data_IF_063034417402
#
_entry.id   IF_063034417402
#
_cell.length_a   1.000
_cell.length_b   1.000
_cell.length_c   1.000
_cell.angle_alpha   90.00
_cell.angle_beta   90.00
_cell.angle_gamma   90.00
#
_symmetry.space_group_name_H-M   'P 1'
#
loop_
_entity.id
_entity.type
_entity.pdbx_description
1 polymer ?
#
# COMPACT_ATOMS: atom_id res chain seq x y z
N UNK A 1 24.73 18.66 49.55
CA UNK A 1 23.60 18.47 48.38
C UNK A 1 23.72 17.16 47.02
N UNK A 2 22.23 16.26 47.50
CA UNK A 2 22.80 15.30 46.90
C UNK A 2 21.64 15.06 45.70
N UNK A 3 21.55 14.61 44.73
CA UNK A 3 20.65 14.83 43.54
C UNK A 3 20.27 13.60 44.06
N UNK A 4 18.33 13.38 43.67
CA UNK A 4 17.93 12.08 44.20
C UNK A 4 17.78 11.00 42.11
N UNK A 5 17.88 10.14 42.99
CA UNK A 5 18.30 8.98 41.32
C UNK A 5 17.22 8.58 41.09
N UNK A 6 16.62 9.24 39.63
CA UNK A 6 15.62 8.98 38.76
C UNK A 6 14.60 7.64 38.72
N UNK A 7 15.75 6.76 38.81
CA UNK A 7 15.48 5.22 39.30
C UNK A 7 14.53 4.63 40.31
N UNK A 8 14.81 5.63 41.54
CA UNK A 8 13.82 5.35 42.48
C UNK A 8 12.64 5.90 42.29
N UNK A 9 12.61 6.89 41.70
CA UNK A 9 10.99 7.69 41.48
C UNK A 9 10.33 6.87 40.44
N UNK A 10 10.50 6.12 39.65
CA UNK A 10 10.27 5.38 39.03
C UNK A 10 9.53 4.17 39.13
N UNK A 11 10.11 3.82 40.12
CA UNK A 11 10.11 2.35 41.03
C UNK A 11 8.68 2.10 41.78
N UNK A 12 8.76 3.67 42.74
CA UNK A 12 7.91 3.84 43.47
C UNK A 12 6.40 4.38 43.10
N UNK A 13 6.64 4.84 41.71
CA UNK A 13 5.57 5.27 41.06
C UNK A 13 4.73 3.69 40.30
N UNK A 14 5.33 2.67 40.05
CA UNK A 14 4.72 1.14 39.83
C UNK A 14 4.35 0.55 40.70
N UNK A 15 5.23 0.90 41.96
CA UNK A 15 4.56 -0.21 43.21
C UNK A 15 3.17 -0.23 44.15
N UNK A 16 2.66 1.29 43.50
CA UNK A 16 0.77 1.39 44.42
C UNK A 16 0.14 1.43 43.03
N UNK A 17 0.19 0.63 41.90
CA UNK A 17 -1.06 -0.07 41.02
C UNK A 17 -0.84 -0.99 41.08
N UNK A 18 -1.78 -1.63 41.75
CA UNK A 18 -2.54 -3.05 41.50
C UNK A 18 -3.88 -3.04 40.20
N UNK A 19 -3.12 -3.84 39.43
CA UNK A 19 -3.59 -3.80 38.33
C UNK A 19 -4.95 -5.27 38.62
N UNK A 20 -6.36 -5.35 38.70
CA UNK A 20 -7.04 -6.31 38.55
C UNK A 20 -7.27 -7.24 37.24
N UNK A 21 -7.53 -8.30 37.36
CA UNK A 21 -8.02 -8.82 35.94
C UNK A 21 -8.81 -8.11 34.94
N UNK A 22 -8.37 -8.74 34.16
CA UNK A 22 -9.88 -7.65 33.47
C UNK A 22 -11.07 -8.74 33.36
N UNK A 23 -11.96 -7.36 33.71
CA UNK A 23 -13.39 -8.37 33.69
C UNK A 23 -13.56 -8.49 31.93
N UNK A 24 -13.79 -9.71 31.94
CA UNK A 24 -14.23 -10.06 30.43
C UNK A 24 -15.85 -10.16 30.72
N UNK A 25 -16.64 -10.23 31.67
CA UNK A 25 -17.95 -10.52 31.54
C UNK A 25 -18.80 -9.14 31.19
N UNK A 26 -17.90 -8.00 31.21
CA UNK A 26 -18.49 -6.57 30.70
C UNK A 26 -18.52 -6.04 28.75
N UNK A 27 -17.20 -6.95 28.52
CA UNK A 27 -17.61 -7.21 27.10
C UNK A 27 -18.55 -8.05 26.16
N UNK A 28 -18.84 -9.25 27.11
CA UNK A 28 -19.80 -10.42 26.81
C UNK A 28 -21.22 -9.78 26.61
N UNK A 29 -21.30 -8.92 27.70
CA UNK A 29 -22.48 -8.04 27.41
C UNK A 29 -23.06 -6.92 26.64
N UNK A 30 -21.85 -6.38 26.05
CA UNK A 30 -22.38 -5.10 24.59
C UNK A 30 -22.37 -5.43 23.40
N UNK A 31 -22.10 -7.19 23.10
CA UNK A 31 -22.36 -7.84 21.83
C UNK A 31 -23.19 -8.47 21.63
N UNK A 32 -24.47 -8.76 22.55
CA UNK A 32 -25.65 -8.95 22.78
C UNK A 32 -26.70 -7.47 21.92
N UNK A 33 -26.50 -6.59 22.42
CA UNK A 33 -27.14 -5.50 22.55
C UNK A 33 -27.28 -5.22 20.60
N UNK A 34 -26.05 -5.38 20.37
CA UNK A 34 -26.07 -4.37 19.16
C UNK A 34 -26.61 -5.42 17.79
N UNK A 35 -26.76 -6.83 17.95
CA UNK A 35 -27.39 -8.17 17.01
C UNK A 35 -28.68 -7.58 17.57
N UNK A 36 -29.33 -7.22 18.75
CA UNK A 36 -31.18 -7.36 18.50
C UNK A 36 -31.53 -5.96 17.18
N UNK A 37 -30.60 -4.89 17.55
CA UNK A 37 -31.09 -3.97 16.72
C UNK A 37 -30.96 -4.23 15.23
N UNK A 38 -30.44 -5.15 14.83
CA UNK A 38 -30.37 -5.53 13.71
C UNK A 38 -31.23 -6.45 12.43
N UNK A 39 -32.60 -7.25 13.55
CA UNK A 39 -33.45 -7.85 13.29
C UNK A 39 -34.39 -7.14 13.17
N UNK A 40 -34.78 -6.15 13.18
CA UNK A 40 -36.23 -5.68 13.64
C UNK A 40 -35.79 -4.33 12.11
N UNK A 41 -36.30 -4.57 11.05
CA UNK A 41 -35.66 -3.58 10.02
C UNK A 41 -36.56 -4.47 8.34
N UNK A 42 -37.17 -5.36 8.03
CA UNK A 42 -37.57 -5.99 6.77
C UNK A 42 -38.73 -6.02 6.45
N UNK A 43 -39.95 -4.73 6.70
CA UNK A 43 -40.53 -5.02 5.86
C UNK A 43 -41.11 -4.10 4.82
N UNK A 44 -41.64 -4.70 3.70
CA UNK A 44 -40.78 -4.00 2.09
C UNK A 44 -42.14 -3.24 1.68
N UNK A 45 -41.79 -3.04 0.62
CA UNK A 45 -43.00 -2.29 -0.50
C UNK A 45 -41.55 -2.23 -2.03
N UNK A 46 -42.15 -3.35 -2.88
CA UNK A 46 -41.71 -3.23 -4.34
C UNK A 46 -42.35 -1.89 -5.51
N UNK A 47 -42.04 -1.10 -5.43
CA UNK A 47 -42.50 -0.31 -6.57
C UNK A 47 -41.44 -0.10 -7.99
N UNK A 48 -42.13 -0.35 -8.75
CA UNK A 48 -41.39 -0.06 -10.12
C UNK A 48 -41.98 1.91 -10.03
N UNK A 49 -41.19 2.57 -11.00
CA UNK A 49 -41.88 3.57 -11.59
C UNK A 49 -40.69 4.11 -12.56
N UNK A 50 -41.06 4.22 -13.92
CA UNK A 50 -40.40 4.77 -14.52
C UNK A 50 -39.70 6.37 -14.51
N UNK A 51 -39.23 6.56 -16.03
CA UNK A 51 -38.13 7.59 -16.17
C UNK A 51 -39.50 8.59 -16.89
N UNK A 52 -39.02 9.84 -16.27
CA UNK A 52 -39.27 11.53 -16.77
C UNK A 52 -38.61 12.22 -16.85
N UNK A 53 -37.92 12.76 -17.69
CA UNK A 53 -37.11 14.00 -18.31
C UNK A 53 -38.03 15.57 -17.88
N UNK A 54 -36.74 16.47 -17.19
CA UNK A 54 -36.89 17.70 -16.99
C UNK A 54 -37.93 18.42 -15.98
N UNK A 55 -37.44 19.60 -15.29
CA UNK A 55 -37.65 20.29 -14.82
C UNK A 55 -36.94 20.68 -13.41
N UNK A 56 -36.42 21.93 -13.42
CA UNK A 56 -35.65 22.19 -12.56
C UNK A 56 -36.63 22.80 -11.13
N UNK A 57 -36.18 22.84 -9.65
CA UNK A 57 -36.39 23.34 -8.42
C UNK A 57 -35.40 23.59 -7.39
N UNK A 58 -35.19 24.46 -7.00
CA UNK A 58 -34.09 25.17 -5.94
C UNK A 58 -34.40 24.16 -4.47
N UNK A 59 -33.71 24.55 -3.87
CA UNK A 59 -33.09 24.42 -2.40
C UNK A 59 -33.00 23.20 -1.28
N UNK A 60 -32.18 22.63 -0.89
CA UNK A 60 -31.66 22.38 0.38
C UNK A 60 -30.36 22.30 0.32
N UNK A 61 -29.29 23.36 1.17
CA UNK A 61 -28.03 22.90 1.48
C UNK A 61 -27.96 22.46 3.15
N UNK A 62 -28.04 21.14 3.04
CA UNK A 62 -27.68 20.36 4.05
C UNK A 62 -26.10 20.75 4.19
N UNK A 63 -25.29 20.78 5.37
CA UNK A 63 -24.21 20.24 5.67
C UNK A 63 -23.60 19.08 4.29
N UNK A 64 -22.21 19.42 3.71
CA UNK A 64 -21.95 18.58 3.03
C UNK A 64 -21.31 17.12 3.21
N UNK A 65 -22.48 16.32 3.27
CA UNK A 65 -22.16 14.94 3.19
C UNK A 65 -20.30 14.68 2.53
N UNK A 66 -19.43 14.46 3.23
CA UNK A 66 -18.24 13.82 2.35
C UNK A 66 -18.54 13.03 1.38
N UNK A 67 -18.39 13.28 0.11
CA UNK A 67 -19.08 12.46 -0.76
C UNK A 67 -18.00 11.62 -0.79
N UNK A 68 -18.50 10.24 -0.70
CA UNK A 68 -17.09 8.70 -0.54
C UNK A 68 -16.67 8.99 -2.06
N UNK A 69 -15.54 8.73 -1.92
CA UNK A 69 -14.76 9.50 -3.23
C UNK A 69 -15.45 7.89 -4.57
N UNK A 70 -15.61 8.82 -5.59
CA UNK A 70 -16.54 8.15 -6.46
C UNK A 70 -15.27 7.36 -7.10
N UNK A 71 -15.90 6.12 -7.20
CA UNK A 71 -15.56 4.79 -7.32
C UNK A 71 -14.68 5.34 -8.98
N UNK A 72 -13.41 5.81 -8.91
CA UNK A 72 -12.49 5.72 -10.04
C UNK A 72 -12.92 4.85 -11.43
N UNK A 73 -12.82 5.91 -12.45
CA UNK A 73 -13.16 4.52 -13.77
C UNK A 73 -11.85 3.45 -13.82
N UNK A 74 -12.21 2.62 -13.78
CA UNK A 74 -11.18 1.22 -13.99
C UNK A 74 -10.05 1.23 -15.20
N UNK A 75 -9.15 1.32 -15.05
CA UNK A 75 -8.33 1.79 -16.56
C UNK A 75 -8.50 1.02 -17.63
N UNK A 76 -8.47 2.09 -19.19
CA UNK A 76 -9.06 1.43 -20.04
C UNK A 76 -8.76 -0.55 -20.43
N UNK A 77 -9.42 -0.82 -21.17
CA UNK A 77 -9.04 -2.36 -21.50
C UNK A 77 -8.57 -3.55 -20.69
N UNK A 78 -7.80 -4.18 -21.24
CA UNK A 78 -7.69 -5.60 -19.96
C UNK A 78 -6.78 -4.82 -18.87
N UNK A 79 -6.93 -5.58 -17.75
CA UNK A 79 -5.91 -5.32 -16.18
C UNK A 79 -5.45 -6.61 -16.13
N UNK A 80 -4.40 -6.54 -15.50
CA UNK A 80 -3.90 -7.14 -14.25
C UNK A 80 -3.19 -6.68 -12.79
N UNK A 81 -3.67 -7.61 -11.92
CA UNK A 81 -3.37 -7.32 -10.29
C UNK A 81 -1.24 -6.92 -10.33
N UNK A 82 -1.13 -5.93 -9.55
CA UNK A 82 0.11 -5.80 -9.03
C UNK A 82 0.02 -5.31 -7.52
N UNK A 83 0.58 -5.90 -6.47
CA UNK A 83 0.32 -6.22 -5.24
C UNK A 83 1.66 -6.65 -4.27
N UNK A 84 1.83 -6.07 -3.39
CA UNK A 84 2.57 -6.09 -1.92
C UNK A 84 1.66 -6.63 -1.02
N UNK A 85 2.11 -7.85 0.01
CA UNK A 85 1.00 -8.52 0.84
C UNK A 85 -0.46 -8.08 0.36
N UNK A 86 -1.67 -7.59 1.19
CA UNK A 86 -3.14 -7.48 0.79
C UNK A 86 -3.48 -6.50 0.01
N UNK A 87 -2.27 -5.07 -0.63
CA UNK A 87 -2.76 -4.29 -1.44
C UNK A 87 -2.28 -4.83 -2.64
N UNK A 88 -3.05 -4.51 -3.67
CA UNK A 88 -2.66 -4.59 -4.93
C UNK A 88 -3.63 -3.48 -5.67
N UNK A 89 -3.31 -3.24 -6.82
CA UNK A 89 -3.54 -1.94 -7.83
C UNK A 89 -3.77 -2.59 -9.82
N UNK A 90 -4.50 -2.54 -9.83
CA UNK A 90 -5.28 -2.99 -11.45
C UNK A 90 -4.60 -1.94 -12.17
N UNK A 91 -4.05 -2.47 -12.97
CA UNK A 91 -3.04 -1.89 -13.92
C UNK A 91 -3.25 -2.21 -15.39
N UNK A 92 -3.26 -1.69 -16.73
CA UNK A 92 -3.42 -2.34 -17.86
C UNK A 92 -1.99 -3.33 -18.22
N UNK A 93 -2.23 -4.30 -19.18
CA UNK A 93 -1.92 -5.46 -19.09
C UNK A 93 -0.47 -4.96 -20.17
N UNK A 94 -0.74 -4.10 -20.59
CA UNK A 94 0.23 -3.08 -21.84
C UNK A 94 1.83 -2.47 -20.62
N UNK A 95 1.13 -1.76 -19.52
CA UNK A 95 2.29 -1.79 -18.56
C UNK A 95 3.15 -2.37 -18.25
N UNK A 96 4.47 -2.21 -18.19
CA UNK A 96 5.53 -2.59 -18.37
C UNK A 96 5.97 -2.99 -16.86
N UNK A 97 6.84 -3.67 -15.90
CA UNK A 97 7.65 -3.47 -14.65
C UNK A 97 8.82 -3.27 -15.15
N UNK A 98 9.24 -2.27 -14.29
CA UNK A 98 10.37 -1.60 -14.60
C UNK A 98 11.28 -0.74 -15.36
N UNK A 99 10.28 -0.36 -16.07
CA UNK A 99 10.52 0.55 -17.57
C UNK A 99 11.02 1.72 -17.09
N UNK A 100 12.54 1.74 -16.28
CA UNK A 100 12.89 3.05 -15.52
C UNK A 100 14.34 3.08 -16.12
N UNK A 101 15.14 3.69 -16.35
CA UNK A 101 16.52 4.26 -16.65
C UNK A 101 16.71 5.48 -15.47
N UNK A 102 18.25 5.36 -15.70
CA UNK A 102 18.60 6.16 -14.70
C UNK A 102 18.19 6.88 -13.36
N UNK A 103 18.36 5.70 -12.52
CA UNK A 103 17.97 6.42 -10.69
C UNK A 103 16.48 6.27 -10.78
N UNK A 104 16.38 5.14 -11.14
CA UNK A 104 14.97 5.00 -11.47
C UNK A 104 13.85 5.80 -12.10
N UNK A 105 13.80 6.45 -13.05
CA UNK A 105 13.28 7.64 -14.16
C UNK A 105 12.14 6.74 -14.95
N UNK A 106 11.06 6.63 -14.89
CA UNK A 106 10.13 5.76 -16.22
C UNK A 106 10.33 6.57 -17.25
N UNK A 107 10.47 5.67 -18.20
CA UNK A 107 10.47 5.84 -19.34
C UNK A 107 9.57 5.56 -20.06
N UNK A 108 8.74 5.02 -19.86
CA UNK A 108 7.05 4.43 -20.50
C UNK A 108 6.39 4.03 -18.99
N UNK A 109 5.10 4.01 -19.25
CA UNK A 109 4.21 3.38 -18.47
C UNK A 109 4.04 2.16 -18.01
N UNK A 110 4.34 2.45 -16.49
CA UNK A 110 5.17 1.09 -15.91
C UNK A 110 4.53 1.03 -14.32
N UNK A 111 5.01 -0.46 -13.80
CA UNK A 111 5.13 -0.51 -12.44
C UNK A 111 6.20 -0.75 -11.50
N UNK A 112 6.49 0.21 -10.71
CA UNK A 112 7.75 0.38 -10.35
C UNK A 112 7.32 -0.60 -8.64
N UNK A 113 8.76 -1.43 -8.91
CA UNK A 113 8.62 -2.88 -7.77
C UNK A 113 10.01 -3.09 -7.80
N UNK A 114 10.42 -3.42 -6.87
CA UNK A 114 12.00 -3.69 -6.93
C UNK A 114 12.59 -3.95 -7.57
N UNK A 115 12.99 -2.19 -7.18
CA UNK A 115 14.08 -1.46 -8.00
C UNK A 115 15.70 -1.44 -7.56
N UNK A 116 16.02 -2.92 -8.03
CA UNK A 116 17.15 -3.49 -7.79
C UNK A 116 18.32 -2.53 -7.88
N UNK A 117 19.52 -1.92 -7.26
CA UNK A 117 20.91 -1.47 -7.11
C UNK A 117 20.48 -0.30 -8.67
N UNK A 118 19.57 0.77 -8.07
CA UNK A 118 19.72 2.04 -8.65
C UNK A 118 21.04 2.43 -9.42
N UNK A 119 21.41 2.70 -10.84
CA UNK A 119 22.72 3.75 -11.70
C UNK A 119 22.53 4.47 -11.50
N UNK A 120 23.12 5.58 -10.01
CA UNK A 120 23.21 6.88 -9.91
C UNK A 120 23.60 7.90 -11.21
N UNK A 121 22.49 7.74 -11.92
CA UNK A 121 22.48 9.24 -13.14
C UNK A 121 20.93 9.42 -12.56
N UNK A 122 20.60 10.74 -13.65
CA UNK A 122 19.71 11.63 -13.44
C UNK A 122 19.13 11.32 -15.65
N UNK A 123 18.21 11.00 -15.39
CA UNK A 123 17.56 11.35 -16.94
C UNK A 123 16.46 11.70 -16.85
N UNK A 124 15.99 12.65 -18.03
CA UNK A 124 14.39 13.29 -17.97
C UNK A 124 13.28 12.25 -18.12
N UNK A 125 12.57 12.20 -17.43
CA UNK A 125 10.80 12.00 -17.47
C UNK A 125 10.46 12.40 -19.19
N UNK A 126 10.05 11.32 -20.02
CA UNK A 126 9.48 11.71 -20.69
C UNK A 126 8.10 12.31 -20.82
N UNK A 127 7.19 12.89 -21.71
CA UNK A 127 5.75 13.54 -21.68
C UNK A 127 5.10 12.20 -21.67
N UNK A 128 3.76 12.60 -21.61
CA UNK A 128 2.84 11.12 -21.54
C UNK A 128 3.44 9.68 -20.93
N UNK A 129 3.41 10.06 -19.60
CA UNK A 129 4.34 8.99 -18.70
C UNK A 129 3.74 8.67 -17.48
N UNK A 130 3.10 7.43 -16.98
CA UNK A 130 2.76 7.04 -16.13
C UNK A 130 3.19 5.85 -15.37
N UNK A 131 3.24 6.22 -13.82
CA UNK A 131 3.94 5.08 -13.13
C UNK A 131 3.05 5.52 -11.75
N UNK A 132 3.17 4.01 -11.52
CA UNK A 132 2.79 3.29 -10.28
C UNK A 132 3.79 2.90 -9.50
N UNK A 133 4.58 3.39 -8.22
CA UNK A 133 5.38 2.62 -7.79
C UNK A 133 4.92 1.98 -6.58
N UNK A 134 4.86 0.39 -5.92
CA UNK A 134 4.40 -0.28 -5.04
C UNK A 134 5.70 -0.38 -4.08
N UNK A 135 5.63 -0.04 -2.62
CA UNK A 135 6.71 -0.19 -1.50
C UNK A 135 6.73 -0.71 -0.31
N UNK A 136 6.81 -1.55 -0.07
CA UNK A 136 6.03 -2.49 1.21
C UNK A 136 7.28 -1.94 2.68
N UNK A 137 6.65 -1.00 3.60
CA UNK A 137 7.06 -0.32 4.97
C UNK A 137 6.69 0.83 5.08
N UNK A 138 7.76 1.69 6.25
CA UNK A 138 7.75 3.23 6.55
C UNK A 138 7.81 3.84 5.06
N UNK A 139 6.89 4.33 4.93
CA UNK A 139 7.59 5.65 3.42
C UNK A 139 8.87 6.40 3.73
N UNK A 140 9.93 5.93 3.44
CA UNK A 140 11.04 6.42 3.35
C UNK A 140 12.05 7.19 2.11
N UNK A 141 11.32 6.58 1.20
CA UNK A 141 11.53 6.51 -0.21
C UNK A 141 10.88 7.79 -1.22
N UNK A 142 10.03 8.16 -0.86
CA UNK A 142 9.80 9.70 -0.87
C UNK A 142 9.11 10.91 0.11
N UNK A 143 9.39 11.72 0.10
CA UNK A 143 8.93 12.32 0.93
C UNK A 143 7.04 12.47 1.01
N UNK A 144 6.31 11.05 2.05
CA UNK A 144 5.15 11.21 2.34
C UNK A 144 4.89 11.90 3.39
N UNK A 145 3.51 12.81 3.06
CA UNK A 145 2.63 13.62 4.08
C UNK A 145 1.47 13.22 4.14
N UNK A 146 0.63 12.69 5.28
CA UNK A 146 -0.32 12.53 5.38
C UNK A 146 -1.21 13.54 5.35
N UNK A 147 -2.11 13.88 4.70
CA UNK A 147 -3.14 14.90 4.72
C UNK A 147 -4.58 14.78 5.04
N UNK A 148 -5.05 13.31 4.05
CA UNK A 148 -6.36 12.71 4.34
C UNK A 148 -6.54 11.42 4.97
N UNK A 149 -7.34 11.08 5.90
CA UNK A 149 -7.86 9.75 5.65
C UNK A 149 -8.55 9.11 5.06
N UNK A 150 -8.08 8.37 4.76
CA UNK A 150 -9.27 7.62 3.64
C UNK A 150 -9.64 6.01 4.24
N UNK A 151 -10.56 5.62 3.33
CA UNK A 151 -11.13 3.98 3.65
C UNK A 151 -11.15 4.07 2.20
N UNK A 152 -10.03 3.02 2.06
CA UNK A 152 -9.81 1.37 0.84
C UNK A 152 -10.00 0.28 1.03
N UNK A 153 -11.32 -0.51 0.24
CA UNK A 153 -11.66 -1.58 0.98
C UNK A 153 -11.35 -2.68 2.45
N UNK A 154 -12.58 -1.44 3.01
CA UNK A 154 -12.57 -1.55 4.76
C UNK A 154 -11.31 -1.42 5.46
N UNK A 155 -10.65 -0.79 4.92
CA UNK A 155 -9.09 -0.48 5.57
C UNK A 155 -8.48 0.98 5.56
N UNK A 156 -8.68 1.54 6.53
CA UNK A 156 -7.48 2.47 6.52
C UNK A 156 -6.44 3.28 6.24
N UNK A 157 -6.51 3.84 5.33
CA UNK A 157 -5.46 4.47 4.11
C UNK A 157 -5.38 6.03 4.72
N UNK A 158 -4.07 6.48 4.42
CA UNK A 158 -3.58 8.08 4.44
C UNK A 158 -3.17 8.31 2.91
N UNK A 159 -3.99 9.44 2.72
CA UNK A 159 -3.96 10.10 1.24
C UNK A 159 -2.58 11.77 1.45
N UNK A 160 -2.09 11.31 0.29
CA UNK A 160 -1.41 12.90 0.24
C UNK A 160 -1.75 13.25 -1.28
N UNK A 161 -2.56 14.55 -0.94
CA UNK A 161 -2.84 14.87 -2.19
C UNK A 161 -1.75 15.19 -3.28
N UNK A 162 -2.68 14.77 -4.62
CA UNK A 162 -2.05 15.21 -5.74
C UNK A 162 -1.22 16.29 -5.73
N UNK A 163 0.11 16.44 -6.31
CA UNK A 163 0.84 17.74 -6.46
C UNK A 163 1.69 17.81 -7.88
N UNK A 164 1.62 19.16 -9.08
CA UNK A 164 2.24 18.94 -9.69
C UNK A 164 3.26 19.93 -9.62
N UNK A 165 4.63 19.46 -10.15
CA UNK A 165 6.03 20.68 -10.25
C UNK A 165 6.70 20.26 -12.13
N UNK A 166 7.44 21.04 -12.06
CA UNK A 166 7.91 20.93 -12.76
C UNK A 166 9.13 20.27 -12.52
N UNK A 167 9.51 18.99 -13.77
CA UNK A 167 10.59 17.87 -13.91
C UNK A 167 12.38 18.89 -13.87
N UNK A 168 13.03 18.59 -12.71
CA UNK A 168 13.96 19.41 -13.12
C UNK A 168 15.40 19.64 -13.93
N UNK A 169 15.21 18.48 -15.01
CA UNK A 169 16.11 17.99 -16.09
C UNK A 169 15.08 18.83 -17.49
N UNK A 170 14.12 18.39 -18.20
CA UNK A 170 13.63 18.71 -19.30
C UNK A 170 11.95 19.83 -18.65
N UNK A 171 11.54 20.33 -17.50
CA UNK A 171 10.83 20.91 -17.17
C UNK A 171 9.27 20.44 -17.69
N UNK A 172 9.14 18.78 -17.51
CA UNK A 172 7.97 18.27 -18.28
C UNK A 172 7.38 18.43 -17.13
N UNK A 173 6.56 19.00 -16.70
CA UNK A 173 5.48 18.85 -15.68
C UNK A 173 5.34 17.54 -15.10
N UNK A 174 5.27 17.21 -13.57
CA UNK A 174 4.65 15.94 -13.16
C UNK A 174 3.90 16.07 -12.15
N UNK A 175 2.95 15.10 -12.17
CA UNK A 175 2.13 14.92 -11.08
C UNK A 175 2.01 13.92 -10.17
N UNK A 176 2.28 14.10 -8.70
CA UNK A 176 2.20 13.14 -8.09
C UNK A 176 1.54 12.92 -6.89
N UNK A 177 0.94 11.92 -6.42
CA UNK A 177 0.40 11.82 -5.32
C UNK A 177 0.44 10.03 -4.39
N UNK A 178 0.29 10.00 -3.40
CA UNK A 178 0.16 8.51 -2.54
C UNK A 178 -0.91 8.45 -1.76
N UNK A 179 -0.42 6.92 -1.61
CA UNK A 179 -2.18 6.42 -0.52
C UNK A 179 -0.79 5.73 0.07
N UNK A 180 -0.78 5.10 1.17
CA UNK A 180 -0.56 4.80 2.58
C UNK A 180 -1.25 4.03 3.46
N UNK A 181 -0.97 2.57 3.67
CA UNK A 181 -2.18 2.04 4.38
C UNK A 181 -0.76 1.68 5.70
N UNK A 182 -1.19 2.62 7.22
CA UNK A 182 -0.06 2.04 8.06
C UNK A 182 -0.23 1.08 8.41
N UNK A 183 -1.46 0.40 8.83
CA UNK A 183 -1.76 -1.34 9.41
C UNK A 183 -0.93 -2.69 8.40
N UNK A 184 -0.87 -2.39 7.08
CA UNK A 184 -0.47 -3.39 6.45
C UNK A 184 0.97 -2.61 5.75
N UNK A 185 1.60 -1.60 6.09
CA UNK A 185 2.49 -1.45 6.08
C UNK A 185 3.08 -1.02 4.71
N UNK A 186 2.00 -0.73 3.21
CA UNK A 186 2.24 -0.72 1.81
C UNK A 186 1.90 0.68 1.39
N UNK A 187 3.02 1.37 0.79
CA UNK A 187 2.81 2.59 -0.06
C UNK A 187 2.99 2.28 -1.43
N UNK A 188 1.67 3.08 -2.16
CA UNK A 188 1.75 3.45 -3.37
C UNK A 188 1.87 4.51 -3.97
N UNK A 189 2.42 5.00 -4.72
CA UNK A 189 2.79 6.29 -5.09
C UNK A 189 2.90 6.36 -6.76
N UNK A 190 2.07 7.14 -7.20
CA UNK A 190 1.28 7.43 -8.75
C UNK A 190 2.30 8.81 -8.98
N UNK A 191 2.61 8.42 -10.64
CA UNK A 191 3.12 9.91 -10.92
C UNK A 191 2.68 10.10 -12.23
N UNK A 192 2.57 11.18 -12.91
CA UNK A 192 2.28 11.37 -14.59
C UNK A 192 2.95 12.21 -14.98
N UNK A 193 3.29 12.65 -16.08
CA UNK A 193 3.40 13.68 -16.75
C UNK A 193 2.64 14.15 -17.50
N UNK A 194 1.15 13.64 -17.26
CA UNK A 194 0.03 13.86 -18.34
C UNK A 194 -0.75 15.48 -17.81
N UNK A 195 -1.47 14.63 -16.44
CA UNK A 195 -2.50 15.55 -15.14
C UNK A 195 -2.18 15.05 -13.74
N UNK A 196 -2.99 15.91 -12.99
CA UNK A 196 -3.34 15.86 -11.88
C UNK A 196 -5.15 14.51 -11.95
N UNK A 197 -5.19 14.81 -12.40
CA UNK A 197 -6.64 13.97 -13.07
C UNK A 197 -6.19 12.24 -13.12
N UNK A 198 -5.41 12.31 -13.70
CA UNK A 198 -4.56 10.91 -13.95
C UNK A 198 -3.86 10.27 -12.66
N UNK A 199 -3.02 10.84 -11.73
CA UNK A 199 -2.83 10.40 -10.63
C UNK A 199 -4.19 10.09 -9.40
N UNK A 200 -5.14 11.10 -9.71
CA UNK A 200 -6.07 10.51 -8.91
C UNK A 200 -6.52 9.22 -9.43
N UNK A 201 -7.12 9.22 -10.57
CA UNK A 201 -7.65 7.68 -11.29
C UNK A 201 -6.68 7.29 -10.75
N UNK A 202 -5.61 6.70 -11.37
CA UNK A 202 -4.67 5.89 -10.60
C UNK A 202 -4.66 5.25 -9.61
N UNK A 203 -4.75 6.41 -8.28
CA UNK A 203 -4.77 6.22 -6.83
C UNK A 203 -5.97 5.37 -6.59
N UNK A 204 -7.58 5.72 -7.68
CA UNK A 204 -8.12 4.56 -7.28
C UNK A 204 -8.53 3.68 -7.52
N UNK A 205 -7.34 2.82 -8.56
CA UNK A 205 -7.25 2.01 -8.98
C UNK A 205 -6.61 0.67 -7.74
N UNK A 206 -6.33 1.17 -6.67
CA UNK A 206 -5.83 0.58 -5.29
C UNK A 206 -6.57 -0.41 -4.57
N UNK A 207 -6.50 -1.36 -4.64
CA UNK A 207 -7.59 -2.24 -3.78
C UNK A 207 -7.02 -2.89 -2.69
N UNK A 208 -7.86 -2.97 -1.61
CA UNK A 208 -7.02 -4.28 -0.88
C UNK A 208 -8.00 -5.26 -0.93
N UNK A 209 -7.14 -6.39 -1.09
CA UNK A 209 -7.81 -8.22 -1.47
C UNK A 209 -7.46 -8.98 -0.27
N UNK A 210 -8.41 -8.66 0.47
CA UNK A 210 -7.99 -9.88 2.01
C UNK A 210 -7.54 -11.35 1.38
N UNK A 211 -8.32 -11.89 0.11
CA UNK A 211 -7.97 -13.47 -0.26
C UNK A 211 -6.88 -13.44 -1.50
N UNK A 212 -6.05 -12.53 -1.47
CA UNK A 212 -4.74 -12.26 -2.41
C UNK A 212 -3.93 -11.97 -1.45
N UNK A 213 -2.55 -12.58 -2.25
CA UNK A 213 -1.15 -11.73 -1.74
C UNK A 213 -0.39 -11.44 -2.79
N UNK A 214 0.02 -10.62 -2.75
CA UNK A 214 1.36 -9.50 -3.91
C UNK A 214 3.00 -9.92 -2.92
N UNK A 215 4.10 -10.68 -3.89
CA UNK A 215 5.30 -10.72 -2.94
C UNK A 215 5.83 -10.09 -3.18
N UNK A 216 5.93 -9.89 -1.92
CA UNK A 216 6.93 -8.31 -1.70
C UNK A 216 7.95 -8.25 -1.97
N UNK A 217 8.86 -7.02 -2.46
CA UNK A 217 10.04 -6.82 -3.19
C UNK A 217 11.28 -7.11 -1.41
N UNK A 218 11.93 -7.92 -1.60
CA UNK A 218 13.05 -8.43 -0.09
C UNK A 218 13.92 -7.06 -0.33
N UNK A 219 13.93 -6.20 -1.04
CA UNK A 219 15.00 -5.19 -0.37
C UNK A 219 14.35 -3.76 0.50
N UNK A 220 13.11 -3.67 0.64
CA UNK A 220 12.47 -2.60 1.29
C UNK A 220 13.30 -2.16 2.28
N UNK A 221 13.66 -2.91 2.96
CA UNK A 221 13.77 -2.94 4.70
C UNK A 221 15.50 -2.58 5.10
N UNK A 222 16.13 -2.87 4.19
CA UNK A 222 16.84 -3.28 4.20
C UNK A 222 18.10 -1.57 3.49
N UNK A 223 18.93 -0.99 4.90
CA UNK A 223 20.03 -0.17 4.04
C UNK A 223 20.42 -0.57 2.87
N UNK A 224 20.85 -0.12 1.91
CA UNK A 224 21.31 -0.01 0.81
C UNK A 224 22.62 -0.63 0.94
N UNK A 225 23.40 -0.75 1.79
CA UNK A 225 25.04 -1.21 1.99
C UNK A 225 24.72 -3.04 2.33
N UNK A 226 23.14 -3.49 2.92
CA UNK A 226 22.99 -4.76 3.79
C UNK A 226 22.96 -5.93 2.66
N UNK A 227 23.30 -6.51 2.68
CA UNK A 227 22.65 -7.93 1.25
C UNK A 227 21.20 -8.53 2.03
N UNK A 228 20.63 -8.34 1.04
CA UNK A 228 18.85 -9.32 1.83
C UNK A 228 19.41 -10.29 2.52
N UNK A 229 18.91 -10.77 4.00
CA UNK A 229 19.09 -11.85 4.87
C UNK A 229 17.71 -12.99 3.94
N UNK A 230 18.09 -13.68 3.42
CA UNK A 230 17.27 -14.56 3.06
C UNK A 230 16.12 -15.41 3.78
N UNK A 231 16.63 -15.49 5.25
CA UNK A 231 16.00 -15.64 6.76
C UNK A 231 15.33 -14.55 6.98
N UNK A 232 15.51 -13.36 7.02
CA UNK A 232 14.28 -12.39 6.95
C UNK A 232 13.07 -12.41 5.99
N UNK A 233 13.63 -12.75 4.83
CA UNK A 233 12.27 -12.59 3.83
C UNK A 233 11.73 -13.92 3.73
N UNK A 234 12.48 -14.61 4.38
CA UNK A 234 11.30 -15.98 4.18
C UNK A 234 10.91 -15.78 5.46
N UNK A 235 10.90 -15.14 6.42
CA UNK A 235 9.65 -15.53 7.53
C UNK A 235 8.61 -14.08 7.14
N UNK A 236 9.52 -13.22 6.32
CA UNK A 236 8.21 -12.12 5.71
C UNK A 236 6.97 -12.96 5.45
N UNK A 237 7.55 -13.73 4.24
CA UNK A 237 6.53 -14.47 3.43
C UNK A 237 5.93 -15.39 4.12
N UNK A 238 6.08 -16.13 5.12
CA UNK A 238 5.65 -16.90 6.04
C UNK A 238 4.55 -16.04 6.86
N UNK A 239 4.87 -14.80 7.02
CA UNK A 239 3.91 -13.84 7.98
C UNK A 239 2.68 -13.53 7.00
N UNK A 240 3.34 -13.49 5.63
CA UNK A 240 1.98 -12.89 4.33
C UNK A 240 0.85 -14.01 4.24
N UNK A 241 1.41 -15.66 4.65
CA UNK A 241 0.92 -16.69 4.55
C UNK A 241 1.35 -17.73 3.25
N UNK A 242 2.37 -17.03 2.76
CA UNK A 242 2.89 -17.54 1.44
C UNK A 242 4.11 -18.81 1.89
N UNK A 243 3.69 -19.62 1.03
CA UNK A 243 5.03 -20.66 1.12
C UNK A 243 6.40 -20.83 0.75
N UNK A 244 7.42 -19.87 1.53
CA UNK A 244 8.62 -20.13 1.05
C UNK A 244 9.00 -21.59 0.47
N UNK A 245 9.94 -21.53 -0.65
CA UNK A 245 10.70 -22.80 -0.73
C UNK A 245 11.91 -22.21 -1.18
N UNK A 246 13.08 -23.03 -0.44
CA UNK A 246 14.17 -22.74 -0.98
C UNK A 246 15.27 -23.38 -1.67
N UNK A 247 16.20 -22.34 -2.48
CA UNK A 247 16.73 -22.74 -3.75
C UNK A 247 18.37 -21.92 -3.32
N UNK A 248 19.54 -23.06 -3.27
CA UNK A 248 20.74 -22.81 -3.39
C UNK A 248 21.31 -22.87 -4.54
N UNK A 249 22.06 -21.53 -4.59
CA UNK A 249 23.54 -21.20 -5.39
C UNK A 249 24.38 -20.74 -5.29
N UNK A 250 25.91 -21.38 -6.11
CA UNK A 250 26.71 -21.29 -5.60
C UNK A 250 27.19 -19.11 -6.32
N UNK A 251 27.60 -18.33 -6.05
CA UNK A 251 27.78 -17.38 -6.81
C UNK A 251 29.33 -16.31 -5.80
N UNK A 252 29.93 -15.37 -7.12
CA UNK A 252 30.99 -15.42 -6.31
C UNK A 252 30.59 -13.94 -6.11
N UNK A 253 31.39 -13.27 -5.05
CA UNK A 253 31.93 -12.20 -4.25
C UNK A 253 30.05 -12.18 -3.59
N UNK A 254 29.52 -12.83 -2.83
CA UNK A 254 28.00 -12.59 -1.96
C UNK A 254 28.33 -13.70 -0.89
N UNK A 255 28.00 -13.29 0.48
CA UNK A 255 27.92 -14.15 1.31
C UNK A 255 27.08 -15.45 1.62
N UNK A 256 26.84 -16.50 1.66
CA UNK A 256 26.14 -16.95 2.48
C UNK A 256 25.23 -17.07 2.66
N UNK A 257 23.83 -17.30 2.37
CA UNK A 257 22.28 -16.87 2.74
C UNK A 257 21.65 -15.68 1.95
N UNK A 258 22.58 -14.81 1.31
CA UNK A 258 22.42 -13.95 0.34
C UNK A 258 21.39 -13.91 -0.58
N UNK A 259 20.35 -13.13 -0.70
CA UNK A 259 19.73 -13.37 -1.41
C UNK A 259 19.75 -13.18 -3.46
N UNK A 260 19.44 -13.73 -3.58
CA UNK A 260 19.69 -13.76 -5.51
C UNK A 260 18.32 -13.39 -6.06
N UNK A 261 17.51 -14.03 -5.97
CA UNK A 261 16.50 -14.32 -6.73
C UNK A 261 14.89 -14.46 -6.22
N UNK A 262 14.16 -14.18 -6.29
CA UNK A 262 12.64 -14.21 -5.94
C UNK A 262 11.51 -15.22 -7.52
N UNK A 263 10.88 -16.14 -7.20
CA UNK A 263 9.97 -16.52 -8.20
C UNK A 263 8.75 -17.07 -7.42
N UNK A 264 7.87 -16.73 -7.78
CA UNK A 264 7.24 -15.35 -8.85
C UNK A 264 7.95 -14.09 -8.68
N UNK A 265 7.94 -13.29 -8.99
CA UNK A 265 8.88 -12.27 -9.26
C UNK A 265 7.95 -11.19 -8.50
N UNK A 266 8.66 -10.19 -7.58
CA UNK A 266 8.30 -9.10 -6.39
C UNK A 266 6.70 -8.22 -7.51
N UNK A 267 5.69 -8.09 -6.79
CA UNK A 267 4.64 -7.66 -7.68
C UNK A 267 3.49 -8.59 -7.76
N UNK A 268 3.60 -9.64 -7.95
CA UNK A 268 2.85 -11.28 -8.50
C UNK A 268 1.77 -10.66 -7.57
N UNK A 269 0.20 -10.92 -7.96
CA UNK A 269 -0.80 -11.56 -6.91
C UNK A 269 -0.79 -12.95 -6.83
N UNK A 270 -0.57 -13.89 -5.93
CA UNK A 270 -0.97 -14.89 -5.52
C UNK A 270 -2.10 -15.24 -4.15
N UNK A 271 -2.32 -16.31 -4.60
CA UNK A 271 -3.32 -17.15 -3.34
C UNK A 271 -2.54 -17.49 -1.59
N UNK A 272 -3.16 -17.49 -1.00
CA UNK A 272 -2.65 -17.73 0.04
C UNK A 272 -2.04 -19.01 -0.11
N UNK A 273 -0.89 -19.42 0.46
CA UNK A 273 -0.20 -20.63 0.65
C UNK A 273 0.65 -20.91 -0.79
N UNK A 274 0.55 -20.48 -1.80
CA UNK A 274 0.98 -20.45 -2.91
C UNK A 274 2.86 -20.54 -2.58
N UNK A 275 3.89 -21.42 -3.22
CA UNK A 275 4.85 -21.33 -2.85
C UNK A 275 5.82 -19.78 -3.93
N UNK A 276 6.72 -19.78 -3.05
CA UNK A 276 7.44 -18.59 -3.59
C UNK A 276 9.05 -19.46 -3.43
N UNK A 277 9.77 -19.20 -4.52
CA UNK A 277 11.04 -19.94 -4.27
C UNK A 277 11.97 -18.59 -4.21
N UNK A 278 12.92 -18.97 -3.31
CA UNK A 278 13.86 -18.12 -2.53
C UNK A 278 15.20 -18.30 -3.11
N UNK A 279 15.87 -18.03 -3.85
CA UNK A 279 17.03 -18.30 -4.56
C UNK A 279 18.26 -17.38 -3.68
N UNK A 280 19.29 -18.48 -2.95
CA UNK A 280 19.79 -17.65 -2.20
C UNK A 280 21.46 -18.36 -2.54
N UNK A 281 22.40 -17.78 -2.28
CA UNK A 281 23.95 -18.36 -1.80
C UNK A 281 24.36 -19.34 -1.23
N UNK A 282 24.47 -20.59 -1.36
CA UNK A 282 25.19 -21.32 -0.82
C UNK A 282 26.46 -21.80 -0.58
#
# INVERSE_FOLDING_TARGET
MTEPNLSDVLDRAVADKVVGPPRIDAIRSGAARIRRRRRAGVAGAVAAIVAVAGGTAFLAQGPAATQPPVAADPPAGPTRLVGIGQVAVAVPVTWGRNAVRCGGTPTKDTVVIDLRHLTFCMAPRPKDTESIELAGGNPKRFAFRSEEVVEIGGVRAERQRTTCAPGALNRVETCSGAVYFPTLGVIIHAQSSTDAATVDRMLGWVTVAPDRVGVPEPWYHEKQSASPSGTKYLEQLKALGLRPVVETKKASGQFAGDLLDVRPAPGTVLTPGAAVTVVVVG
#
